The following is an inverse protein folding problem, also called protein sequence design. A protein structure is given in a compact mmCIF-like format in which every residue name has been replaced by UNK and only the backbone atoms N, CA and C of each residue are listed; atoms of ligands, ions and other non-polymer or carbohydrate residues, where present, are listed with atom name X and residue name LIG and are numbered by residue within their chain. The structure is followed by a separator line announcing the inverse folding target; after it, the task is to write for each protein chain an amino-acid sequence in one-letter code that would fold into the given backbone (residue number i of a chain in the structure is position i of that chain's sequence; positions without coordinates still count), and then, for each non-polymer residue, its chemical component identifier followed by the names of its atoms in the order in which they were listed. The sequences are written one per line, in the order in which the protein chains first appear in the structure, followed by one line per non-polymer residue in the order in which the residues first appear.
data_IF_208296031879
#
_entry.id   IF_208296031879
#
_cell.length_a   1.000
_cell.length_b   1.000
_cell.length_c   1.000
_cell.angle_alpha   90.00
_cell.angle_beta   90.00
_cell.angle_gamma   90.00
#
_symmetry.space_group_name_H-M   'P 1'
#
loop_
_entity.id
_entity.type
_entity.pdbx_description
1 polymer ?
#
# COMPACT_ATOMS: atom_id res chain seq x y z
N UNK A 1 -21.76 -15.51 -4.28
CA UNK A 1 -20.62 -15.75 -2.92
C UNK A 1 -19.90 -16.61 -3.39
N UNK A 2 -19.11 -17.52 -4.40
CA UNK A 2 -18.31 -18.43 -4.05
C UNK A 2 -17.10 -19.13 -3.26
N UNK A 3 -16.95 -17.58 -2.54
CA UNK A 3 -15.22 -17.42 -1.38
C UNK A 3 -16.31 -16.67 -0.46
N UNK A 4 -16.43 -17.13 0.83
CA UNK A 4 -16.05 -16.03 1.98
C UNK A 4 -15.28 -14.87 2.12
N UNK A 5 -15.71 -13.80 1.64
CA UNK A 5 -14.73 -12.24 2.16
C UNK A 5 -14.28 -12.06 3.91
N UNK A 6 -13.61 -11.89 3.82
CA UNK A 6 -12.39 -11.13 5.25
C UNK A 6 -12.94 -10.10 5.51
N UNK A 7 -14.16 -9.72 6.61
CA UNK A 7 -13.88 -8.36 6.89
C UNK A 7 -12.41 -7.96 7.33
N UNK A 8 -11.95 -6.87 6.51
CA UNK A 8 -10.86 -5.98 6.37
C UNK A 8 -11.08 -5.60 7.78
N UNK A 9 -11.58 -4.61 8.08
CA UNK A 9 -11.51 -3.58 9.29
C UNK A 9 -11.35 -4.12 10.38
N UNK A 10 -11.79 -5.80 10.47
CA UNK A 10 -11.24 -6.32 12.38
C UNK A 10 -9.84 -6.25 12.00
N UNK A 11 -9.02 -6.42 10.97
CA UNK A 11 -7.36 -6.29 11.23
C UNK A 11 -6.88 -4.85 11.66
N UNK A 12 -7.42 -3.97 11.21
CA UNK A 12 -7.20 -2.37 11.15
C UNK A 12 -6.04 -2.79 12.91
N UNK A 13 -5.21 -0.92 13.18
CA UNK A 13 -4.32 -1.24 14.49
C UNK A 13 -5.10 -0.75 15.55
N UNK A 14 -4.88 -1.50 16.17
CA UNK A 14 -3.54 -2.51 16.99
C UNK A 14 -3.56 -3.99 16.77
N UNK A 15 -4.81 -4.45 16.05
CA UNK A 15 -5.18 -5.77 15.95
C UNK A 15 -4.42 -6.65 15.08
N UNK A 16 -4.09 -5.96 13.78
CA UNK A 16 -3.26 -6.37 12.65
C UNK A 16 -2.16 -6.72 13.02
N UNK A 17 -1.33 -5.70 13.78
CA UNK A 17 0.23 -5.56 14.25
C UNK A 17 0.05 -6.72 15.49
N UNK A 18 -0.83 -7.26 16.18
CA UNK A 18 -0.56 -8.13 17.66
C UNK A 18 -0.72 -9.27 16.69
N UNK A 19 -1.58 -9.26 15.62
CA UNK A 19 -1.80 -10.90 15.08
C UNK A 19 -0.31 -11.10 14.29
N UNK A 20 0.41 -10.03 13.67
CA UNK A 20 1.53 -10.71 12.92
C UNK A 20 2.58 -10.49 13.68
N UNK A 21 2.59 -10.33 14.83
CA UNK A 21 4.02 -10.55 16.12
C UNK A 21 3.90 -11.75 16.61
N UNK A 22 2.26 -12.10 17.00
CA UNK A 22 1.66 -13.28 17.35
C UNK A 22 1.89 -14.46 16.90
N UNK A 23 1.74 -14.59 15.55
CA UNK A 23 2.06 -14.81 14.06
C UNK A 23 3.65 -15.21 13.70
N UNK A 24 4.27 -14.34 14.10
CA UNK A 24 6.06 -14.62 13.55
C UNK A 24 6.18 -14.97 14.89
N UNK A 25 6.16 -15.09 16.36
CA UNK A 25 6.76 -16.01 17.59
C UNK A 25 6.19 -17.06 17.56
N UNK A 26 5.00 -17.22 17.08
CA UNK A 26 4.41 -18.69 17.10
C UNK A 26 5.18 -19.62 15.94
N UNK A 27 5.56 -18.78 14.73
CA UNK A 27 6.44 -19.49 13.26
C UNK A 27 7.80 -19.52 14.26
N UNK A 28 8.12 -18.85 15.17
CA UNK A 28 9.90 -18.68 15.21
C UNK A 28 9.59 -20.18 16.53
N UNK A 29 8.89 -20.27 17.29
CA UNK A 29 8.56 -21.91 18.36
C UNK A 29 8.01 -22.45 17.38
N UNK A 30 8.10 -23.16 16.17
CA UNK A 30 7.67 -23.82 15.52
C UNK A 30 8.32 -24.73 14.64
N UNK A 31 9.47 -22.46 14.36
CA UNK A 31 10.75 -23.25 13.94
C UNK A 31 11.72 -24.08 14.78
N UNK A 32 11.82 -23.36 16.33
CA UNK A 32 12.94 -24.02 16.80
C UNK A 32 12.56 -25.42 17.32
N UNK A 33 11.21 -26.03 17.41
CA UNK A 33 10.99 -27.05 17.78
C UNK A 33 10.92 -28.22 17.05
N UNK A 34 10.07 -27.82 16.14
CA UNK A 34 9.51 -28.96 14.84
C UNK A 34 10.52 -28.87 13.27
N UNK A 35 11.57 -27.59 13.85
CA UNK A 35 12.51 -26.92 12.24
C UNK A 35 13.10 -28.19 11.37
N UNK A 36 13.99 -29.36 12.03
CA UNK A 36 14.27 -30.24 11.43
C UNK A 36 13.28 -31.41 10.85
N UNK A 37 11.56 -30.97 11.36
CA UNK A 37 10.49 -32.36 10.53
C UNK A 37 10.27 -32.11 9.17
N UNK A 38 9.96 -33.32 8.31
CA UNK A 38 9.71 -33.01 7.38
C UNK A 38 8.55 -32.19 6.55
N UNK A 39 7.97 -31.52 7.36
CA UNK A 39 6.63 -30.35 6.80
C UNK A 39 7.08 -28.99 6.91
N UNK A 40 7.85 -28.37 8.02
CA UNK A 40 8.84 -27.33 8.34
C UNK A 40 9.67 -27.56 6.87
N UNK A 41 10.88 -28.62 6.92
CA UNK A 41 11.26 -28.39 5.95
C UNK A 41 10.86 -28.88 4.06
N UNK A 42 9.83 -29.02 3.93
CA UNK A 42 9.57 -29.04 2.39
C UNK A 42 8.47 -27.53 2.25
N UNK A 43 8.06 -27.19 3.64
CA UNK A 43 7.34 -25.77 3.26
C UNK A 43 8.16 -24.53 2.96
N UNK A 44 9.59 -24.44 3.63
CA UNK A 44 10.60 -23.70 3.87
C UNK A 44 11.61 -23.89 2.01
N UNK A 45 11.08 -25.07 1.32
CA UNK A 45 11.60 -25.42 0.14
C UNK A 45 11.41 -24.35 -1.20
N UNK A 46 12.44 -24.16 -1.94
CA UNK A 46 12.74 -23.50 -3.55
C UNK A 46 11.34 -23.75 -3.74
N UNK A 47 10.87 -25.19 -3.96
CA UNK A 47 9.41 -25.55 -4.76
C UNK A 47 7.84 -25.25 -3.96
N UNK A 48 8.47 -25.13 -2.73
CA UNK A 48 7.01 -24.67 -2.22
C UNK A 48 6.54 -22.93 -2.52
N UNK A 49 8.23 -22.17 -3.08
CA UNK A 49 8.10 -20.84 -3.08
C UNK A 49 7.61 -20.62 -4.49
N UNK A 50 7.97 -21.47 -5.44
CA UNK A 50 7.41 -21.89 -6.73
C UNK A 50 5.97 -21.96 -6.87
N UNK A 51 5.31 -22.72 -6.05
CA UNK A 51 3.94 -23.23 -5.54
C UNK A 51 3.03 -21.92 -5.38
N UNK A 52 3.96 -21.37 -4.07
CA UNK A 52 2.79 -20.45 -3.69
C UNK A 52 2.86 -19.04 -4.92
N UNK A 53 4.05 -18.67 -5.13
CA UNK A 53 4.14 -17.53 -6.11
C UNK A 53 3.32 -17.54 -7.36
N UNK A 54 3.00 -19.07 -7.85
CA UNK A 54 2.49 -19.34 -8.91
C UNK A 54 0.62 -19.20 -8.30
N UNK A 55 0.15 -19.89 -7.85
CA UNK A 55 -1.06 -19.51 -7.42
C UNK A 55 -1.27 -18.49 -6.78
N UNK A 56 -0.69 -17.46 -6.50
CA UNK A 56 -1.02 -15.89 -6.11
C UNK A 56 -0.89 -14.96 -7.67
N UNK A 57 -0.27 -15.29 -8.29
CA UNK A 57 -0.18 -15.10 -9.85
C UNK A 57 -1.55 -15.34 -10.68
N UNK A 58 -1.39 -16.95 -10.44
CA UNK A 58 -3.16 -17.23 -10.97
C UNK A 58 -4.40 -16.45 -10.62
N UNK A 59 -4.20 -16.43 -9.34
CA UNK A 59 -5.21 -15.36 -8.51
C UNK A 59 -5.59 -14.25 -8.77
N UNK A 60 -4.46 -13.73 -9.08
CA UNK A 60 -4.27 -12.00 -10.06
C UNK A 60 -4.92 -11.95 -11.02
N UNK A 61 -4.48 -13.11 -12.19
CA UNK A 61 -4.96 -13.14 -13.43
C UNK A 61 -6.38 -13.46 -13.46
N UNK A 62 -6.89 -14.28 -12.46
CA UNK A 62 -8.33 -14.48 -12.68
C UNK A 62 -9.08 -13.81 -11.87
N UNK A 63 -8.75 -13.07 -11.20
CA UNK A 63 -9.30 -11.78 -10.57
C UNK A 63 -9.31 -10.12 -11.84
N UNK A 64 -7.80 -10.24 -12.49
CA UNK A 64 -8.43 -9.45 -13.59
C UNK A 64 -9.03 -9.40 -14.41
N UNK A 65 -8.84 -10.46 -14.66
CA UNK A 65 -9.83 -11.32 -16.14
C UNK A 65 -11.32 -11.43 -16.40
N UNK A 66 -11.49 -11.73 -14.92
CA UNK A 66 -13.04 -12.52 -14.58
C UNK A 66 -13.75 -11.58 -13.99
N UNK A 67 -14.58 -10.59 -14.06
CA UNK A 67 -15.23 -9.67 -13.81
C UNK A 67 -16.51 -10.40 -12.27
N UNK A 68 -16.50 -11.68 -12.02
CA UNK A 68 -16.67 -12.63 -11.46
C UNK A 68 -16.11 -12.80 -9.81
N UNK A 69 -14.81 -12.54 -10.00
CA UNK A 69 -13.62 -12.63 -9.08
C UNK A 69 -12.73 -11.19 -8.88
N UNK A 70 -13.63 -9.73 -8.93
CA UNK A 70 -13.24 -8.59 -8.99
C UNK A 70 -12.61 -8.02 -7.60
N UNK A 71 -13.11 -8.81 -6.88
CA UNK A 71 -13.17 -8.47 -5.26
C UNK A 71 -12.32 -9.50 -4.44
N UNK A 72 -11.52 -10.35 -5.52
CA UNK A 72 -10.79 -11.61 -4.86
C UNK A 72 -9.81 -11.05 -4.02
N UNK A 73 -9.34 -9.57 -3.56
CA UNK A 73 -8.56 -9.36 -2.85
C UNK A 73 -8.75 -9.44 -1.68
N UNK A 74 -10.32 -9.59 -1.18
CA UNK A 74 -10.58 -9.53 0.51
C UNK A 74 -11.10 -10.82 0.61
N UNK A 75 -10.65 -12.16 -0.61
CA UNK A 75 -11.45 -13.48 -0.66
C UNK A 75 -10.62 -13.93 0.33
N UNK A 76 -11.26 -15.06 1.88
CA UNK A 76 -10.21 -16.03 2.38
C UNK A 76 -9.25 -16.69 1.72
N UNK A 77 -9.64 -17.39 0.17
CA UNK A 77 -8.47 -18.25 -0.54
C UNK A 77 -6.97 -17.10 -0.80
N UNK A 78 -7.15 -15.87 -1.00
CA UNK A 78 -6.25 -15.37 -1.94
C UNK A 78 -5.63 -14.62 -0.26
N UNK A 79 -6.13 -14.21 0.83
CA UNK A 79 -5.74 -14.00 2.47
C UNK A 79 -4.84 -15.17 2.57
N UNK A 80 -5.29 -16.03 2.84
CA UNK A 80 -4.76 -17.40 3.35
C UNK A 80 -3.17 -17.38 2.64
N UNK A 81 -3.16 -17.09 1.27
CA UNK A 81 -2.15 -17.79 0.50
C UNK A 81 -1.27 -16.76 0.58
N UNK A 82 -1.59 -15.19 0.47
CA UNK A 82 -0.41 -13.89 1.04
C UNK A 82 -0.20 -14.16 2.91
N UNK A 83 -1.11 -15.02 3.29
CA UNK A 83 -0.19 -15.43 4.87
C UNK A 83 0.50 -16.69 5.04
N UNK A 84 0.45 -17.28 3.95
CA UNK A 84 1.55 -18.51 3.92
C UNK A 84 2.46 -18.15 3.42
N UNK A 85 2.84 -17.14 1.91
CA UNK A 85 3.58 -16.30 1.74
C UNK A 85 4.60 -15.98 2.64
N UNK A 86 4.07 -14.92 3.74
CA UNK A 86 4.55 -14.35 4.53
C UNK A 86 4.93 -15.41 5.22
N UNK A 87 4.22 -16.39 6.14
CA UNK A 87 4.96 -17.65 7.11
C UNK A 87 5.93 -18.29 5.86
N UNK A 88 6.09 -19.00 4.97
CA UNK A 88 7.16 -18.78 4.42
C UNK A 88 8.32 -18.51 4.20
N UNK A 89 8.33 -16.78 4.15
CA UNK A 89 9.81 -16.24 3.68
C UNK A 89 10.03 -16.07 5.09
N UNK A 90 9.49 -15.80 6.10
CA UNK A 90 9.51 -15.33 8.01
C UNK A 90 10.24 -17.05 7.86
N UNK A 91 10.11 -18.11 7.42
CA UNK A 91 10.73 -19.44 8.21
C UNK A 91 11.76 -19.61 7.35
N UNK A 92 11.90 -19.04 5.90
CA UNK A 92 13.31 -19.24 5.10
C UNK A 92 14.29 -18.58 6.16
N UNK A 93 14.14 -16.92 6.25
CA UNK A 93 14.91 -16.02 6.81
C UNK A 93 15.32 -16.70 8.43
N UNK A 94 14.45 -17.22 8.85
CA UNK A 94 14.74 -17.90 10.19
C UNK A 94 15.61 -19.04 9.85
N UNK A 95 15.57 -19.58 9.22
CA UNK A 95 16.77 -20.93 9.38
C UNK A 95 17.60 -20.59 8.61
N UNK A 96 18.17 -19.39 7.56
CA UNK A 96 19.19 -19.27 6.61
C UNK A 96 20.01 -17.68 7.74
N UNK A 97 19.26 -17.24 8.64
CA UNK A 97 19.79 -16.13 9.37
C UNK A 97 20.59 -16.51 10.94
N UNK A 98 19.91 -18.15 11.17
CA UNK A 98 20.73 -18.55 12.32
C UNK A 98 22.31 -18.21 12.51
N UNK A 99 23.39 -18.29 11.65
CA UNK A 99 24.80 -17.60 11.60
C UNK A 99 24.69 -16.38 10.76
N UNK A 100 24.14 -15.23 10.82
CA UNK A 100 23.95 -14.35 10.48
C UNK A 100 25.85 -14.04 10.08
N UNK A 101 26.05 -13.44 9.03
CA UNK A 101 27.16 -12.53 8.55
C UNK A 101 26.97 -11.46 7.38
N UNK A 102 27.20 -10.68 7.64
CA UNK A 102 26.59 -9.61 6.82
C UNK A 102 27.55 -9.12 5.58
N UNK A 103 28.62 -9.86 4.83
CA UNK A 103 29.41 -10.37 3.92
C UNK A 103 28.65 -11.23 3.22
N UNK A 104 28.24 -12.43 3.77
CA UNK A 104 27.87 -13.42 3.07
C UNK A 104 26.02 -13.41 2.64
N UNK A 105 25.29 -11.98 3.76
CA UNK A 105 23.92 -12.96 4.14
C UNK A 105 22.83 -11.34 4.20
N UNK A 106 23.68 -10.25 3.76
CA UNK A 106 23.37 -9.29 3.82
C UNK A 106 22.39 -8.57 2.35
N UNK A 107 22.48 -9.51 1.32
CA UNK A 107 21.93 -8.97 0.28
C UNK A 107 20.74 -9.93 0.50
N UNK A 108 20.74 -11.27 0.87
CA UNK A 108 19.53 -11.84 0.99
C UNK A 108 18.97 -11.25 2.29
N UNK A 109 19.20 -11.21 3.16
CA UNK A 109 18.36 -10.32 4.17
C UNK A 109 17.85 -9.13 3.75
N UNK A 110 18.11 -8.38 3.44
CA UNK A 110 17.75 -7.03 2.71
C UNK A 110 16.31 -7.62 1.42
N UNK A 111 16.60 -8.52 0.71
CA UNK A 111 15.85 -8.47 -0.24
C UNK A 111 14.64 -9.59 0.27
N UNK A 112 14.64 -10.29 1.13
CA UNK A 112 13.31 -10.59 2.06
C UNK A 112 12.64 -10.38 2.89
N UNK A 113 13.67 -9.70 3.69
CA UNK A 113 12.67 -8.82 4.30
C UNK A 113 12.07 -7.37 3.83
N UNK A 114 12.60 -6.98 3.08
CA UNK A 114 11.88 -5.76 2.06
C UNK A 114 11.18 -6.28 1.55
N UNK A 115 10.41 -7.80 1.00
CA UNK A 115 9.43 -8.11 0.59
C UNK A 115 8.15 -8.10 1.50
N UNK A 116 9.02 -8.91 2.73
CA UNK A 116 8.44 -9.26 3.74
C UNK A 116 7.21 -8.10 4.39
N UNK A 117 8.08 -7.38 4.69
CA UNK A 117 7.85 -5.81 4.82
C UNK A 117 6.85 -5.31 4.14
N UNK A 118 7.05 -5.48 2.93
CA UNK A 118 6.31 -4.36 2.15
C UNK A 118 4.70 -5.54 1.75
N UNK A 119 4.96 -6.87 1.87
CA UNK A 119 3.94 -7.47 1.54
C UNK A 119 3.42 -7.58 2.96
N UNK A 120 3.43 -7.38 4.19
CA UNK A 120 3.30 -7.22 5.59
C UNK A 120 2.26 -6.21 5.60
N UNK A 121 2.98 -4.91 5.55
CA UNK A 121 2.35 -3.64 5.50
C UNK A 121 1.12 -3.23 4.68
N UNK A 122 1.77 -3.92 3.36
CA UNK A 122 0.28 -3.59 2.28
C UNK A 122 -1.08 -4.49 2.92
N UNK A 123 -0.76 -5.82 3.58
CA UNK A 123 -1.61 -6.38 3.95
C UNK A 123 -2.38 -5.86 5.38
N UNK A 124 -1.63 -5.22 6.14
CA UNK A 124 -2.00 -4.36 7.56
C UNK A 124 -2.71 -2.83 7.13
N UNK A 125 -2.24 -2.58 5.82
CA UNK A 125 -2.21 -1.12 5.83
C UNK A 125 -3.75 -1.03 4.97
N UNK A 126 -4.30 -2.24 4.38
CA UNK A 126 -5.69 -2.15 3.66
C UNK A 126 -7.01 -2.04 4.78
N UNK A 127 -6.23 -2.56 6.19
CA UNK A 127 -7.50 -2.19 7.04
C UNK A 127 -7.39 -0.50 7.33
N UNK A 128 -6.27 0.09 7.81
CA UNK A 128 -6.54 1.16 7.48
C UNK A 128 -6.09 2.48 7.01
N UNK A 129 -6.12 1.85 5.77
CA UNK A 129 -6.52 2.68 4.59
C UNK A 129 -7.88 3.56 4.71
N UNK A 130 -7.53 4.77 4.29
CA UNK A 130 -9.17 5.75 4.23
C UNK A 130 -8.82 6.63 3.67
N UNK A 131 -10.15 6.81 2.38
CA UNK A 131 -10.25 7.66 1.28
C UNK A 131 -11.65 8.74 1.48
N UNK A 132 -11.43 9.40 2.05
CA UNK A 132 -12.28 10.70 1.82
C UNK A 132 -12.96 11.54 0.71
N UNK A 133 -13.80 12.10 0.41
CA UNK A 133 -13.87 13.04 -0.92
C UNK A 133 -14.54 14.17 -0.51
N UNK A 134 -13.99 15.56 -0.27
CA UNK A 134 -14.48 16.27 -0.13
C UNK A 134 -14.77 17.64 -1.09
N UNK A 135 -15.84 18.18 -1.25
CA UNK A 135 -16.46 19.28 -2.35
C UNK A 135 -15.90 20.25 -1.48
N UNK A 136 -15.17 21.51 -1.94
CA UNK A 136 -14.28 22.65 -1.61
C UNK A 136 -15.09 23.43 -2.65
N UNK A 137 -15.70 24.60 -2.31
CA UNK A 137 -16.44 25.82 -2.64
C UNK A 137 -15.48 27.02 -2.39
N UNK A 138 -15.15 27.86 -3.37
CA UNK A 138 -14.01 29.13 -3.12
C UNK A 138 -14.77 30.12 -1.68
N UNK A 139 -13.67 29.57 -1.17
CA UNK A 139 -14.16 30.98 0.41
C UNK A 139 -14.56 30.28 1.82
N UNK A 140 -14.88 28.92 1.23
CA UNK A 140 -15.38 27.95 2.44
C UNK A 140 -14.82 27.32 2.89
N UNK A 141 -15.22 27.43 4.32
CA UNK A 141 -14.20 26.19 5.13
C UNK A 141 -15.10 24.82 5.07
N UNK A 142 -14.28 23.84 4.97
CA UNK A 142 -14.95 22.31 5.06
C UNK A 142 -14.33 21.52 5.84
N UNK A 143 -14.78 20.89 6.54
CA UNK A 143 -14.60 20.19 7.75
C UNK A 143 -14.91 18.78 7.91
N UNK A 144 -15.57 18.06 7.32
CA UNK A 144 -16.48 17.18 6.68
C UNK A 144 -15.87 16.34 5.25
N UNK A 145 -16.12 15.59 4.84
CA UNK A 145 -16.01 14.56 3.79
C UNK A 145 -16.92 13.27 3.92
N UNK A 146 -17.13 12.68 2.32
CA UNK A 146 -18.02 11.23 2.32
C UNK A 146 -16.62 10.46 2.31
N UNK A 147 -16.88 9.21 2.75
CA UNK A 147 -16.44 7.99 2.53
C UNK A 147 -17.00 7.43 1.12
N UNK A 148 -16.48 6.02 0.49
CA UNK A 148 -16.98 5.51 -0.70
C UNK A 148 -18.49 5.04 -0.47
N UNK A 149 -18.70 4.73 0.55
CA UNK A 149 -20.22 4.65 0.85
C UNK A 149 -21.39 5.86 0.62
N UNK A 150 -20.86 7.04 0.55
CA UNK A 150 -21.71 8.16 0.71
C UNK A 150 -21.76 8.57 2.43
N UNK A 151 -20.97 8.08 3.44
CA UNK A 151 -21.23 8.02 4.55
C UNK A 151 -20.19 9.50 4.89
N UNK A 152 -21.09 10.46 6.26
CA UNK A 152 -19.87 11.89 6.17
C UNK A 152 -18.73 11.70 7.34
N UNK A 153 -18.42 12.02 7.13
CA UNK A 153 -17.29 11.48 8.41
C UNK A 153 -16.40 12.93 8.83
N UNK A 154 -15.77 13.22 9.90
CA UNK A 154 -15.04 14.62 10.11
C UNK A 154 -13.26 14.41 9.52
N UNK A 155 -13.19 15.63 9.47
CA UNK A 155 -11.84 15.72 8.41
C UNK A 155 -10.74 15.88 9.87
N UNK A 156 -10.01 15.60 9.39
CA UNK A 156 -8.64 16.03 10.96
C UNK A 156 -8.52 17.08 11.10
N UNK A 157 -8.57 18.10 9.20
CA UNK A 157 -7.71 19.25 9.00
C UNK A 157 -9.00 19.93 8.40
N UNK A 158 -8.93 21.56 8.54
CA UNK A 158 -9.95 22.56 8.52
C UNK A 158 -9.19 23.04 6.71
N UNK A 159 -10.04 22.96 5.55
CA UNK A 159 -9.76 23.12 4.39
C UNK A 159 -10.37 24.24 3.38
N UNK A 160 -9.88 25.04 3.40
CA UNK A 160 -10.56 25.96 2.41
C UNK A 160 -9.98 26.46 1.14
N UNK A 161 -10.72 26.32 -0.07
CA UNK A 161 -10.47 26.60 -1.41
C UNK A 161 -10.34 28.47 -1.58
N UNK A 162 -8.80 28.73 -1.70
CA UNK A 162 -8.76 29.98 -1.75
C UNK A 162 -9.17 30.90 -3.58
N UNK A 163 -8.10 29.96 -4.32
CA UNK A 163 -8.40 30.01 -5.60
C UNK A 163 -8.31 28.83 -6.32
N UNK A 164 -8.91 28.75 -8.20
CA UNK A 164 -8.58 27.97 -8.76
C UNK A 164 -8.00 28.04 -10.18
N UNK A 165 -7.68 27.44 -11.05
CA UNK A 165 -7.14 27.87 -12.16
C UNK A 165 -7.16 26.76 -13.07
N UNK A 166 -7.97 26.28 -14.32
CA UNK A 166 -7.55 25.47 -15.47
C UNK A 166 -6.48 25.88 -16.61
N UNK A 167 -5.44 25.17 -16.69
CA UNK A 167 -4.41 25.54 -17.98
C UNK A 167 -5.28 24.70 -19.32
N UNK A 168 -5.18 25.84 -20.00
CA UNK A 168 -6.13 25.20 -21.85
C UNK A 168 -4.96 25.45 -22.49
N UNK A 169 -4.87 24.43 -23.43
CA UNK A 169 -4.13 24.37 -24.51
C UNK A 169 -4.70 25.75 -25.37
N UNK A 170 -3.89 26.59 -26.20
CA UNK A 170 -4.02 27.92 -26.49
C UNK A 170 -4.55 27.64 -27.77
N UNK A 171 -4.26 26.16 -28.82
CA UNK A 171 -4.50 25.87 -30.02
C UNK A 171 -5.41 24.95 -30.26
N UNK A 172 -6.14 24.36 -29.20
CA UNK A 172 -7.53 23.67 -29.27
C UNK A 172 -8.30 23.55 -27.79
N UNK A 173 -8.12 24.62 -26.86
CA UNK A 173 -8.58 24.59 -26.14
C UNK A 173 -8.85 23.35 -24.87
N UNK A 174 -8.36 22.53 -25.47
CA UNK A 174 -7.98 21.18 -24.34
C UNK A 174 -7.43 21.69 -23.16
N UNK A 175 -7.85 20.87 -22.37
CA UNK A 175 -7.52 21.61 -20.51
C UNK A 175 -6.31 20.28 -20.36
N UNK A 176 -5.15 21.11 -20.10
CA UNK A 176 -3.92 21.01 -20.11
C UNK A 176 -3.78 20.16 -18.84
N UNK A 177 -4.06 21.10 -17.59
CA UNK A 177 -3.65 21.10 -16.39
C UNK A 177 -4.70 21.71 -15.44
N UNK A 178 -5.14 21.41 -14.20
CA UNK A 178 -5.66 22.25 -13.16
C UNK A 178 -4.83 22.47 -12.00
N UNK A 179 -5.09 23.45 -11.18
CA UNK A 179 -4.41 23.74 -9.92
C UNK A 179 -5.24 24.67 -8.76
N UNK A 180 -5.02 23.88 -7.85
CA UNK A 180 -5.89 24.14 -6.43
C UNK A 180 -4.66 25.25 -5.64
N UNK A 181 -5.23 26.57 -4.91
CA UNK A 181 -4.95 27.24 -3.50
C UNK A 181 -5.62 26.85 -2.45
N UNK A 182 -4.98 26.08 -1.79
CA UNK A 182 -6.28 25.81 -0.77
C UNK A 182 -5.18 26.23 0.50
N UNK A 183 -6.14 26.45 1.74
CA UNK A 183 -5.32 26.57 3.16
C UNK A 183 -6.12 25.63 3.90
N UNK A 184 -5.09 24.97 4.19
CA UNK A 184 -5.58 23.54 5.46
C UNK A 184 -4.87 23.84 6.35
N UNK A 185 -5.86 23.92 7.69
CA UNK A 185 -5.53 24.48 9.20
C UNK A 185 -4.80 25.96 8.90
N UNK A 186 -5.35 26.81 7.80
CA UNK A 186 -4.28 27.64 7.90
C UNK A 186 -3.44 28.05 6.97
N UNK A 187 -2.72 27.50 6.78
CA UNK A 187 -1.25 26.94 5.98
C UNK A 187 -1.49 26.77 4.60
N UNK A 188 -1.03 27.64 3.49
CA UNK A 188 -1.17 27.45 2.38
C UNK A 188 -0.45 25.90 1.54
N UNK A 189 -1.11 25.78 0.97
CA UNK A 189 -0.76 24.64 0.01
C UNK A 189 -1.38 24.50 -1.53
N UNK A 190 -0.70 24.10 -2.24
CA UNK A 190 -0.80 24.35 -3.89
C UNK A 190 -0.94 22.58 -4.15
N UNK A 191 -2.70 22.30 -5.08
CA UNK A 191 -2.37 21.17 -5.48
C UNK A 191 -2.49 21.47 -6.96
N UNK A 192 -1.81 20.20 -7.62
CA UNK A 192 -1.79 20.23 -8.88
C UNK A 192 -2.45 18.77 -9.37
N UNK A 193 -2.70 18.36 -10.48
CA UNK A 193 -3.00 17.23 -10.85
C UNK A 193 -1.88 16.07 -10.67
N UNK A 194 -1.84 15.15 -10.23
CA UNK A 194 -0.24 14.10 -9.68
C UNK A 194 0.36 14.63 -8.92
N UNK A 195 -0.02 15.60 -8.66
CA UNK A 195 1.12 16.38 -7.48
C UNK A 195 0.47 16.52 -5.65
N UNK A 196 -0.07 15.36 -5.01
CA UNK A 196 -0.67 16.04 -3.99
C UNK A 196 0.58 16.30 -3.03
N UNK A 197 -0.22 16.92 -2.10
CA UNK A 197 0.33 17.67 -0.93
C UNK A 197 0.06 17.12 0.31
N UNK A 198 1.46 16.65 1.11
CA UNK A 198 1.32 15.69 2.59
C UNK A 198 1.13 16.34 3.50
N UNK A 199 -0.20 16.68 4.29
CA UNK A 199 -0.83 16.80 4.79
C UNK A 199 -0.06 16.55 6.81
N UNK A 200 0.65 15.40 6.80
CA UNK A 200 1.08 14.73 7.59
C UNK A 200 1.63 13.20 7.80
N UNK A 201 2.12 12.23 8.77
CA UNK A 201 2.07 11.34 8.53
C UNK A 201 1.18 10.30 7.71
N UNK A 202 1.69 9.98 6.58
CA UNK A 202 0.28 8.65 5.97
C UNK A 202 -0.47 9.65 5.22
N UNK A 203 -1.10 11.08 5.62
CA UNK A 203 -2.05 11.43 5.07
C UNK A 203 -1.66 12.69 3.71
N UNK A 204 -2.35 12.46 2.43
CA UNK A 204 -1.94 12.91 1.09
C UNK A 204 -3.36 13.26 0.93
N UNK A 205 -3.59 14.72 -0.13
CA UNK A 205 -4.52 15.29 -0.47
C UNK A 205 -4.13 15.43 -1.61
N UNK A 206 -5.30 14.64 -2.50
CA UNK A 206 -5.29 14.74 -4.40
C UNK A 206 -6.40 15.59 -4.37
N UNK A 207 -6.02 16.39 -5.63
CA UNK A 207 -6.98 17.48 -6.32
C UNK A 207 -7.46 16.40 -7.67
N UNK A 208 -8.85 15.92 -7.32
CA UNK A 208 -9.99 15.09 -8.44
C UNK A 208 -10.15 15.67 -9.61
N UNK A 209 -11.15 16.71 -9.65
CA UNK A 209 -11.83 17.42 -10.56
C UNK A 209 -12.42 18.48 -9.94
N UNK A 210 -13.06 18.86 -11.02
CA UNK A 210 -13.88 20.33 -10.33
C UNK A 210 -15.08 20.48 -11.19
N UNK A 211 -16.10 21.39 -10.87
CA UNK A 211 -17.09 21.92 -11.31
C UNK A 211 -17.16 23.44 -11.66
N UNK A 212 -17.58 23.39 -13.16
CA UNK A 212 -18.10 24.81 -13.48
C UNK A 212 -19.32 25.39 -13.01
N UNK A 213 -20.00 26.73 -13.07
CA UNK A 213 -20.76 27.01 -12.29
C UNK A 213 -21.78 27.46 -13.60
N UNK A 214 -22.98 27.40 -13.45
CA UNK A 214 -24.18 27.16 -14.77
C UNK A 214 -23.77 27.80 -16.09
N UNK A 215 -23.04 28.92 -16.03
CA UNK A 215 -23.06 29.58 -17.18
C UNK A 215 -21.35 28.98 -18.06
N UNK A 216 -20.93 27.89 -17.40
CA UNK A 216 -19.61 27.15 -17.78
C UNK A 216 -18.44 27.95 -17.63
N UNK A 217 -18.52 29.08 -17.60
CA UNK A 217 -17.21 30.03 -17.49
C UNK A 217 -16.09 30.02 -16.15
N UNK A 218 -16.72 29.58 -14.61
CA UNK A 218 -15.95 29.79 -13.61
C UNK A 218 -16.00 28.41 -12.53
N UNK A 219 -14.30 28.06 -12.46
CA UNK A 219 -15.30 26.94 -11.65
C UNK A 219 -15.70 27.50 -10.35
N UNK A 220 -16.88 26.25 -9.55
CA UNK A 220 -18.04 26.36 -8.90
C UNK A 220 -16.92 25.93 -7.38
N UNK A 221 -16.96 24.91 -7.93
CA UNK A 221 -16.12 24.11 -6.86
C UNK A 221 -15.21 22.97 -7.10
N UNK A 222 -14.27 22.43 -6.60
CA UNK A 222 -13.29 21.33 -6.91
C UNK A 222 -13.71 20.38 -5.62
N UNK A 223 -13.62 19.12 -6.48
CA UNK A 223 -13.31 17.67 -5.75
C UNK A 223 -11.87 17.33 -4.88
N UNK A 224 -11.72 17.07 -3.95
CA UNK A 224 -9.92 16.78 -3.37
C UNK A 224 -10.81 15.29 -2.70
N UNK A 225 -9.37 14.56 -2.77
CA UNK A 225 -9.06 13.20 -1.98
C UNK A 225 -8.81 13.43 -1.19
N UNK A 226 -8.70 12.84 0.28
CA UNK A 226 -8.05 13.14 1.16
C UNK A 226 -7.80 11.25 1.36
N UNK A 227 -6.40 11.24 1.53
CA UNK A 227 -5.86 9.72 1.17
C UNK A 227 -4.79 9.74 3.23
N UNK A 228 -5.52 9.00 3.89
CA UNK A 228 -4.88 8.06 5.09
C UNK A 228 -4.40 7.04 5.00
N UNK A 229 -3.07 6.82 4.83
CA UNK A 229 -2.15 5.23 4.42
C UNK A 229 -1.24 5.22 5.57
N UNK A 230 -1.44 4.69 6.75
CA UNK A 230 -0.55 5.27 7.76
C UNK A 230 0.97 3.88 7.84
N UNK A 231 0.33 3.35 7.22
CA UNK A 231 1.58 2.06 6.91
C UNK A 231 2.19 2.21 5.51
N UNK A 232 1.91 3.31 4.64
CA UNK A 232 3.19 3.62 3.42
C UNK A 232 4.35 3.62 3.77
N UNK A 233 4.75 4.20 4.68
CA UNK A 233 6.20 4.64 5.24
C UNK A 233 7.19 3.18 5.44
N UNK A 234 6.34 2.44 6.07
CA UNK A 234 6.32 0.93 6.11
C UNK A 234 7.06 -0.04 5.16
N UNK A 235 6.02 0.39 3.99
CA UNK A 235 5.86 0.02 2.51
C UNK A 235 6.87 0.22 2.09
N UNK A 236 7.61 1.69 1.68
CA UNK A 236 8.33 2.33 1.03
C UNK A 236 9.72 1.71 1.60
N UNK A 237 9.67 1.73 3.01
CA UNK A 237 11.27 1.17 3.66
C UNK A 237 11.36 -0.46 2.80
N UNK A 238 10.08 -0.94 3.18
CA UNK A 238 10.02 -2.40 2.50
C UNK A 238 11.11 -2.43 1.07
N UNK A 239 10.25 -1.51 0.20
CA UNK A 239 10.71 -1.31 -0.92
C UNK A 239 11.59 -0.74 -1.64
N UNK A 240 12.60 -0.16 -1.01
CA UNK A 240 14.18 0.58 -0.60
C UNK A 240 14.74 -1.19 -0.58
N UNK A 241 14.28 -1.45 1.08
CA UNK A 241 15.29 -2.13 1.00
C UNK A 241 15.41 -4.11 -0.25
N UNK A 242 14.29 -4.44 -0.71
CA UNK A 242 14.02 -4.67 -2.03
C UNK A 242 15.02 -4.25 -2.45
N UNK A 243 15.47 -3.23 -3.64
CA UNK A 243 16.21 -1.78 -4.78
C UNK A 243 16.81 -2.17 -4.18
N UNK A 244 17.44 -2.28 -2.69
CA UNK A 244 19.12 -1.99 -2.58
C UNK A 244 19.41 -3.42 -2.42
N UNK A 245 18.65 -4.61 -1.43
CA UNK A 245 19.52 -5.85 -1.64
C UNK A 245 19.45 -6.59 -3.11
N UNK A 246 18.93 -6.34 -4.11
CA UNK A 246 18.74 -6.91 -5.63
C UNK A 246 20.44 -6.45 -6.10
N UNK A 247 20.39 -4.60 -5.73
CA UNK A 247 21.62 -4.00 -6.02
C UNK A 247 22.72 -4.91 -5.79
N UNK A 248 22.80 -5.10 -4.34
CA UNK A 248 24.15 -5.45 -3.66
C UNK A 248 24.27 -7.28 -4.12
N UNK A 249 23.30 -7.54 -4.39
CA UNK A 249 23.12 -9.27 -4.97
C UNK A 249 24.00 -9.21 -6.45
N UNK A 250 23.55 -7.88 -7.31
CA UNK A 250 24.06 -8.07 -8.97
C UNK A 250 25.59 -8.03 -8.70
N UNK A 251 26.38 -6.94 -7.83
CA UNK A 251 27.32 -6.65 -7.47
C UNK A 251 27.94 -7.72 -6.79
N UNK A 252 27.26 -8.61 -5.51
CA UNK A 252 28.50 -9.91 -5.29
C UNK A 252 28.56 -10.67 -6.40
N UNK A 253 27.39 -11.15 -7.12
CA UNK A 253 27.74 -11.75 -8.57
C UNK A 253 28.69 -11.66 -9.08
N UNK A 254 28.78 -10.01 -9.86
CA UNK A 254 29.81 -9.50 -11.02
C UNK A 254 31.48 -9.63 -10.42
N UNK A 255 31.77 -9.58 -9.05
CA UNK A 255 32.84 -9.98 -8.13
C UNK A 255 33.06 -11.57 -8.50
N UNK A 256 32.60 -12.27 -8.13
CA UNK A 256 32.83 -13.46 -8.05
C UNK A 256 33.13 -14.02 -9.32
N UNK A 257 32.33 -14.00 -10.49
CA UNK A 257 32.70 -13.91 -11.87
C UNK A 257 33.96 -13.67 -12.42
N UNK A 258 34.47 -12.65 -11.76
CA UNK A 258 36.38 -12.30 -12.06
C UNK A 258 37.15 -12.97 -11.71
N UNK A 259 37.33 -13.67 -10.53
CA UNK A 259 37.78 -14.54 -10.38
C UNK A 259 37.96 -16.18 -10.86
#
# INVERSE_FOLDING_TARGET
MMFGNINVEFFSFPIGLVLGVAGIALLYVAHREFGGGRFITYFRSARMAYVLLALVACCCVAGGAVPAFARFTTSVPFVGLLVALLAHLALVMMHRLRKFSLGRDGAFACVHLGIWLAMFSGMAGAADTARLHALLAVGEDVSTAYDENGCELPLRHTMRLQRFAVERNPANNTVVQFRAWLLVDDEPCELAVNSPHSVGLGEDIYLMSYHLNSSGTDVKDCVIQVVHEPWKYVTLLGIVMLLLGVVWTVKTIKVEGKV
#
